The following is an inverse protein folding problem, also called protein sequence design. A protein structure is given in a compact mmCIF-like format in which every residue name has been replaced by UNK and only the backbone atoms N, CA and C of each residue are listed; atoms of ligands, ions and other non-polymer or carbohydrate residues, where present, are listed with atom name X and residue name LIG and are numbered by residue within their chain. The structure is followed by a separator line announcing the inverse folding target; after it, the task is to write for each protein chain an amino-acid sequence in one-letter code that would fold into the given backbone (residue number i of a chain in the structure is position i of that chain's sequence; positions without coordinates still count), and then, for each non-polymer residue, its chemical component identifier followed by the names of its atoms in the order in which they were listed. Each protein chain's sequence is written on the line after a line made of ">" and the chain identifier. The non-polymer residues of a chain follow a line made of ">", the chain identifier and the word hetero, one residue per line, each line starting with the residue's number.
data_IF_002656542965
#
_entry.id   IF_002656542965
#
_cell.length_a   1.000
_cell.length_b   1.000
_cell.length_c   1.000
_cell.angle_alpha   90.00
_cell.angle_beta   90.00
_cell.angle_gamma   90.00
#
_symmetry.space_group_name_H-M   'P 1'
#
loop_
_entity.id
_entity.type
_entity.pdbx_description
1 polymer ?
#
# COMPACT_ATOMS: atom_id res chain seq x y z
N UNK A 1 -6.70 18.60 0.38
CA UNK A 1 -7.73 17.41 1.83
C UNK A 1 -6.52 17.87 2.90
N UNK A 2 -6.63 17.70 4.20
CA UNK A 2 -5.90 17.82 5.18
C UNK A 2 -5.49 16.26 5.64
N UNK A 3 -4.40 16.17 6.40
CA UNK A 3 -3.81 15.21 6.51
C UNK A 3 -4.51 13.84 8.02
N UNK A 4 -5.94 14.52 8.68
CA UNK A 4 -6.27 14.28 9.22
C UNK A 4 -7.53 13.11 8.37
N UNK A 5 -7.94 13.58 7.71
CA UNK A 5 -8.80 12.70 6.30
C UNK A 5 -8.53 11.30 5.87
N UNK A 6 -6.54 11.32 5.85
CA UNK A 6 -5.45 10.45 5.45
C UNK A 6 -5.73 9.27 6.45
N UNK A 7 -5.62 9.62 7.69
CA UNK A 7 -5.41 9.06 8.75
C UNK A 7 -6.45 8.07 9.33
N UNK A 8 -8.07 8.77 9.19
CA UNK A 8 -8.98 7.83 9.10
C UNK A 8 -9.72 6.61 8.32
N UNK A 9 -8.56 6.50 6.94
CA UNK A 9 -9.39 5.37 6.09
C UNK A 9 -8.08 4.53 5.99
N UNK A 10 -6.94 4.74 7.19
CA UNK A 10 -5.74 3.37 6.75
C UNK A 10 -6.10 2.09 7.86
N UNK A 11 -7.62 1.96 8.55
CA UNK A 11 -7.78 0.97 9.11
C UNK A 11 -8.85 0.15 8.11
N UNK A 12 -9.30 0.65 7.51
CA UNK A 12 -10.52 0.19 6.41
C UNK A 12 -9.41 -0.36 5.12
N UNK A 13 -8.52 0.32 4.92
CA UNK A 13 -7.47 0.19 3.91
C UNK A 13 -6.76 -1.08 4.10
N UNK A 14 -6.43 -1.07 5.23
CA UNK A 14 -5.61 -2.39 5.82
C UNK A 14 -6.33 -3.81 6.03
N UNK A 15 -7.86 -3.41 6.19
CA UNK A 15 -8.97 -4.87 6.26
C UNK A 15 -9.07 -5.04 4.52
N UNK A 16 -9.47 -4.18 3.70
CA UNK A 16 -9.43 -4.55 2.19
C UNK A 16 -7.88 -5.35 1.91
N UNK A 17 -6.59 -4.37 1.93
CA UNK A 17 -5.41 -5.26 1.76
C UNK A 17 -5.36 -7.09 2.05
N UNK A 18 -6.15 -7.00 3.66
CA UNK A 18 -5.69 -8.43 3.89
C UNK A 18 -6.58 -9.39 3.56
N UNK A 19 -8.58 -8.22 2.60
CA UNK A 19 -9.10 -9.46 2.65
C UNK A 19 -8.61 -9.77 1.15
N UNK A 20 -8.05 -8.95 0.40
CA UNK A 20 -7.27 -8.94 -0.78
C UNK A 20 -6.37 -10.01 -0.88
N UNK A 21 -5.52 -10.18 -0.30
CA UNK A 21 -4.33 -11.17 0.22
C UNK A 21 -5.24 -12.24 0.40
N UNK A 22 -5.91 -12.25 1.30
CA UNK A 22 -6.68 -14.44 1.59
C UNK A 22 -7.33 -14.38 0.07
N UNK A 23 -7.91 -13.21 -0.52
CA UNK A 23 -8.78 -13.88 -1.92
C UNK A 23 -7.76 -14.24 -2.84
N UNK A 24 -7.14 -13.61 -2.77
CA UNK A 24 -6.29 -14.31 -3.90
C UNK A 24 -4.62 -15.57 -3.67
N UNK A 25 -4.82 -15.45 -2.44
CA UNK A 25 -4.10 -16.78 -1.74
C UNK A 25 -2.84 -16.60 -1.99
N UNK A 26 -2.24 -14.98 -1.88
CA UNK A 26 -0.89 -14.69 -1.94
C UNK A 26 0.02 -14.21 -0.82
N UNK A 27 1.46 -14.29 -0.60
CA UNK A 27 1.59 -14.01 0.53
C UNK A 27 1.62 -12.23 0.78
N UNK A 28 1.80 -11.24 1.57
CA UNK A 28 1.53 -9.96 1.80
C UNK A 28 2.49 -9.30 1.01
N UNK A 29 3.72 -9.68 0.89
CA UNK A 29 4.74 -9.44 0.58
C UNK A 29 4.73 -9.23 -1.52
N UNK A 30 3.59 -10.56 -2.30
CA UNK A 30 3.65 -10.39 -3.32
C UNK A 30 2.25 -9.34 -3.33
N UNK A 31 1.22 -9.40 -2.57
CA UNK A 31 0.05 -8.29 -2.92
C UNK A 31 0.56 -7.17 -2.97
N UNK A 32 1.75 -6.49 -1.66
CA UNK A 32 2.40 -5.31 -1.76
C UNK A 32 2.99 -4.63 -3.05
N UNK A 33 4.08 -5.99 -3.33
CA UNK A 33 4.32 -5.67 -4.60
C UNK A 33 3.60 -5.22 -6.11
N UNK A 34 3.02 -5.94 -6.15
CA UNK A 34 1.74 -5.91 -7.19
C UNK A 34 1.10 -4.65 -6.66
N UNK A 35 0.49 -4.47 -6.08
CA UNK A 35 -0.34 -3.26 -6.04
C UNK A 35 0.81 -2.00 -6.12
N UNK A 36 2.00 -2.13 -5.35
CA UNK A 36 2.86 -0.58 -5.23
C UNK A 36 3.29 -0.86 -6.74
N UNK A 37 3.65 -1.70 -7.75
CA UNK A 37 3.51 -1.74 -9.26
C UNK A 37 2.91 -0.82 -9.83
N UNK A 38 1.39 -1.25 -9.28
CA UNK A 38 0.29 -1.04 -10.19
C UNK A 38 0.32 0.63 -10.06
N UNK A 39 -0.01 1.15 -8.89
CA UNK A 39 0.25 2.58 -8.61
C UNK A 39 1.52 3.53 -9.35
N UNK A 40 2.35 2.69 -8.77
CA UNK A 40 3.53 3.30 -9.78
C UNK A 40 3.41 3.73 -10.94
N UNK A 41 2.96 2.78 -12.14
CA UNK A 41 2.98 2.33 -13.35
C UNK A 41 1.94 3.99 -13.69
N UNK A 42 0.70 4.19 -12.90
CA UNK A 42 -0.09 4.69 -12.79
C UNK A 42 0.54 6.06 -12.79
N UNK A 43 1.46 6.39 -11.65
CA UNK A 43 1.76 7.55 -11.57
C UNK A 43 3.09 7.97 -12.30
N UNK A 44 3.62 6.95 -12.96
CA UNK A 44 4.92 7.19 -14.20
C UNK A 44 4.64 6.68 -15.11
N UNK A 45 4.17 7.26 -16.16
CA UNK A 45 3.45 6.57 -17.39
C UNK A 45 5.02 6.44 -18.02
N UNK A 46 6.05 6.58 -17.89
CA UNK A 46 7.50 6.65 -18.55
C UNK A 46 8.25 5.31 -17.82
N UNK A 47 7.38 4.79 -17.31
CA UNK A 47 8.13 4.29 -16.43
C UNK A 47 8.00 2.60 -17.43
N UNK A 48 6.84 2.43 -17.60
CA UNK A 48 6.35 1.46 -18.97
C UNK A 48 7.55 1.26 -20.41
N UNK A 49 7.50 2.90 -20.64
CA UNK A 49 8.36 2.90 -22.03
C UNK A 49 9.71 3.10 -21.67
N UNK A 50 10.35 2.91 -20.55
CA UNK A 50 11.70 3.08 -19.83
C UNK A 50 11.91 4.85 -20.44
N UNK A 51 11.56 5.56 -20.09
CA UNK A 51 11.52 6.91 -20.72
C UNK A 51 11.40 7.90 -19.72
N UNK A 52 11.82 7.62 -18.41
CA UNK A 52 12.27 8.54 -16.67
C UNK A 52 13.19 9.15 -17.45
N UNK A 53 12.93 10.45 -17.00
CA UNK A 53 14.20 11.47 -17.13
C UNK A 53 14.80 11.03 -15.66
N UNK A 54 16.04 11.62 -15.52
CA UNK A 54 16.94 11.03 -13.99
C UNK A 54 16.13 11.57 -12.59
N UNK A 55 15.49 13.11 -12.89
CA UNK A 55 14.34 13.55 -12.02
C UNK A 55 13.93 12.61 -11.70
N UNK A 56 12.51 12.25 -12.97
CA UNK A 56 11.85 11.08 -12.20
C UNK A 56 12.23 9.83 -11.69
N UNK A 57 13.19 9.49 -12.13
CA UNK A 57 13.70 7.89 -11.54
C UNK A 57 13.76 8.80 -10.37
N UNK A 58 14.73 9.10 -9.83
CA UNK A 58 14.57 9.44 -8.49
C UNK A 58 13.23 9.77 -7.69
N UNK A 59 12.75 10.72 -8.32
CA UNK A 59 10.90 10.90 -7.50
C UNK A 59 10.45 9.67 -7.21
N UNK A 60 10.60 9.00 -8.71
CA UNK A 60 10.15 7.22 -8.43
C UNK A 60 10.73 6.47 -7.36
N UNK A 61 12.31 6.44 -7.90
CA UNK A 61 12.81 5.47 -6.45
C UNK A 61 12.31 5.99 -4.61
N UNK A 62 12.20 7.26 -4.48
CA UNK A 62 11.52 7.86 -3.41
C UNK A 62 10.23 7.13 -3.15
N UNK A 63 9.28 7.61 -4.19
CA UNK A 63 7.96 7.39 -4.19
C UNK A 63 7.68 5.91 -3.85
N UNK A 64 8.14 4.73 -4.51
CA UNK A 64 8.40 3.67 -4.54
C UNK A 64 8.51 2.70 -3.03
N UNK A 65 9.79 3.14 -1.98
CA UNK A 65 10.10 3.16 -0.92
C UNK A 65 8.85 3.71 0.16
N UNK A 66 8.21 4.87 0.07
CA UNK A 66 7.61 5.43 1.11
C UNK A 66 6.67 4.58 0.57
N UNK A 67 5.77 3.98 -0.33
CA UNK A 67 4.46 3.24 -0.88
C UNK A 67 4.77 2.09 0.15
N UNK A 68 5.88 1.50 -0.40
CA UNK A 68 6.06 -0.11 0.07
C UNK A 68 6.46 0.19 2.17
N UNK A 69 6.86 0.81 2.26
CA UNK A 69 6.94 1.03 3.79
C UNK A 69 5.18 1.37 4.30
N UNK A 70 4.42 2.36 3.73
CA UNK A 70 2.77 2.58 3.99
C UNK A 70 2.15 1.19 3.84
N UNK A 71 2.36 0.48 2.68
CA UNK A 71 1.87 -0.48 2.68
C UNK A 71 1.83 -2.01 3.53
N UNK A 72 3.38 -2.18 4.04
CA UNK A 72 3.61 -2.94 4.98
C UNK A 72 3.14 -2.32 6.60
N UNK A 73 3.09 -1.18 6.59
CA UNK A 73 2.24 -0.70 7.83
C UNK A 73 0.91 -0.69 7.79
N UNK A 74 0.20 -0.85 7.10
CA UNK A 74 -1.11 -0.83 6.30
C UNK A 74 -1.32 -2.66 7.11
N UNK A 75 -0.37 -3.37 6.31
CA UNK A 75 -0.64 -5.34 6.60
C UNK A 75 -0.28 -5.71 8.08
N UNK A 76 0.31 -4.79 8.73
CA UNK A 76 0.78 -5.17 9.87
C UNK A 76 -0.37 -4.73 10.84
N UNK A 77 -0.81 -3.33 10.15
CA UNK A 77 -1.81 -3.09 11.39
C UNK A 77 -3.81 -3.88 10.89
N UNK A 78 -3.32 -4.71 9.68
CA UNK A 78 -5.03 -5.27 9.65
C UNK A 78 -5.30 -6.36 10.70
N UNK A 79 -4.53 -7.16 11.41
CA UNK A 79 -4.78 -8.09 12.53
C UNK A 79 -4.98 -7.92 13.76
N UNK A 80 -3.78 -6.78 14.09
CA UNK A 80 -4.39 -5.96 14.99
C UNK A 80 -5.88 -5.18 15.06
N UNK A 81 -6.78 -4.89 13.84
CA UNK A 81 -8.00 -4.22 14.04
C UNK A 81 -8.53 -5.62 14.66
N UNK A 82 -8.52 -6.76 13.77
CA UNK A 82 -9.50 -7.50 14.05
C UNK A 82 -9.70 -8.12 15.74
N UNK A 83 -8.59 -8.37 16.52
CA UNK A 83 -8.26 -8.36 17.72
C UNK A 83 -9.13 -7.82 18.71
N UNK A 84 -9.92 -6.62 18.13
CA UNK A 84 -10.58 -5.56 19.19
C UNK A 84 -11.82 -5.52 19.26
N UNK A 85 -12.48 -6.68 18.70
CA UNK A 85 -13.60 -7.00 18.67
C UNK A 85 -13.88 -8.07 20.31
N UNK A 86 -13.48 -8.41 21.23
CA UNK A 86 -13.55 -9.10 22.13
C UNK A 86 -12.91 -8.90 23.08
N UNK A 87 -12.84 -7.59 23.25
CA UNK A 87 -12.81 -6.96 24.71
C UNK A 87 -13.76 -6.28 25.26
N UNK A 88 -14.78 -6.35 25.20
CA UNK A 88 -16.27 -6.38 25.65
C UNK A 88 -16.96 -7.28 26.02
N UNK A 89 -16.63 -8.08 26.75
CA UNK A 89 -17.66 -8.86 27.74
C UNK A 89 -17.53 -8.94 29.45
#
# INVERSE_FOLDING_TARGET
>A
MPLSDRQSSIPEFARTLHDLKDLMGTSSQEIIEELAFQILMNRFPGLASGTLSPAEETRLRREADELTDFLCEAMDLAPSLEGGKDAQH
#
